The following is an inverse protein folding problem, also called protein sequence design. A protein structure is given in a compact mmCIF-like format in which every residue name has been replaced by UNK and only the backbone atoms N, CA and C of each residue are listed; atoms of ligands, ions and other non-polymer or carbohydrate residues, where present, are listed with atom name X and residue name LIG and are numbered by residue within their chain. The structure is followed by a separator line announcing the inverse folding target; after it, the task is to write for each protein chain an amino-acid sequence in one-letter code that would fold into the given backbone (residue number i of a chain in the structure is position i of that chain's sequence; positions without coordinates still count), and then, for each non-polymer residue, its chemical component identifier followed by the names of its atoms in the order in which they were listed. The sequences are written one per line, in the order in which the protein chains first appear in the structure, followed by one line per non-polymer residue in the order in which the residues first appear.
data_IF_225617314246
#
_entry.id   IF_225617314246
#
_cell.length_a   1.000
_cell.length_b   1.000
_cell.length_c   1.000
_cell.angle_alpha   90.00
_cell.angle_beta   90.00
_cell.angle_gamma   90.00
#
_symmetry.space_group_name_H-M   'P 1'
#
loop_
_entity.id
_entity.type
_entity.pdbx_description
1 polymer ?
#
# COMPACT_ATOMS: atom_id res chain seq x y z
N UNK A 1 4.72 7.97 9.13
CA UNK A 1 3.93 8.65 9.93
C UNK A 1 2.28 7.61 9.44
N UNK A 2 1.30 7.71 9.75
CA UNK A 2 0.38 6.93 9.84
C UNK A 2 -0.90 8.17 9.17
N UNK A 3 -1.99 7.37 8.25
CA UNK A 3 -3.01 8.30 7.56
C UNK A 3 -4.03 9.29 8.85
N UNK A 4 -4.40 8.42 9.91
CA UNK A 4 -5.31 9.32 10.43
C UNK A 4 -4.71 10.25 11.32
N UNK A 5 -3.70 10.59 11.79
CA UNK A 5 -2.88 12.01 12.81
C UNK A 5 -2.51 12.46 11.31
N UNK A 6 -2.28 12.57 10.59
CA UNK A 6 -2.34 13.61 9.36
C UNK A 6 -3.60 14.23 8.98
N UNK A 7 -4.88 13.66 8.80
CA UNK A 7 -6.08 14.47 8.87
C UNK A 7 -6.53 14.97 10.07
N UNK A 8 -6.67 14.28 10.99
CA UNK A 8 -7.23 15.12 12.23
C UNK A 8 -6.35 16.03 12.88
N UNK A 9 -5.12 16.02 12.93
CA UNK A 9 -4.14 16.69 13.74
C UNK A 9 -3.51 16.21 14.95
N UNK A 10 -3.76 14.93 15.30
CA UNK A 10 -4.17 13.92 16.76
C UNK A 10 -2.76 13.46 16.75
N UNK A 11 -1.85 13.40 17.71
CA UNK A 11 -0.42 12.85 17.98
C UNK A 11 -0.82 11.13 18.03
N UNK A 12 -0.63 10.33 17.40
CA UNK A 12 -0.74 8.71 17.93
C UNK A 12 0.17 8.49 19.03
N UNK A 13 0.07 7.53 20.01
CA UNK A 13 0.70 7.05 21.20
C UNK A 13 2.00 6.27 20.03
N UNK A 14 3.42 6.39 20.29
CA UNK A 14 4.47 5.55 20.23
C UNK A 14 4.18 3.72 20.14
N UNK A 15 3.74 3.67 20.98
CA UNK A 15 3.20 2.14 21.48
C UNK A 15 2.32 2.15 20.23
N UNK A 16 1.49 2.54 19.92
CA UNK A 16 -0.09 2.11 18.95
C UNK A 16 0.63 2.21 17.73
N UNK A 17 1.85 3.29 17.85
CA UNK A 17 2.53 3.03 15.85
C UNK A 17 3.13 2.02 15.80
N UNK A 18 3.68 1.15 16.50
CA UNK A 18 4.96 0.61 17.08
C UNK A 18 3.88 -0.72 16.43
N UNK A 19 3.02 -1.23 17.76
CA UNK A 19 2.37 -2.44 17.33
C UNK A 19 1.55 -2.48 15.93
N UNK A 20 1.10 -1.08 15.02
CA UNK A 20 0.49 -0.85 13.71
C UNK A 20 1.60 -1.63 12.77
N UNK A 21 2.79 -1.10 13.33
CA UNK A 21 3.59 -1.58 11.95
C UNK A 21 4.18 -3.06 12.33
N UNK A 22 3.88 -3.37 13.18
CA UNK A 22 4.08 -5.12 13.33
C UNK A 22 3.06 -5.99 12.71
N UNK A 23 2.08 -5.40 13.35
CA UNK A 23 0.77 -6.35 12.16
C UNK A 23 0.35 -5.83 11.00
N UNK A 24 1.26 -4.54 10.35
CA UNK A 24 1.41 -4.49 8.63
C UNK A 24 1.90 -5.47 8.41
N UNK A 25 3.27 -5.81 9.04
CA UNK A 25 4.28 -6.54 8.60
C UNK A 25 3.84 -7.76 8.51
N UNK A 26 3.25 -8.06 9.36
CA UNK A 26 2.90 -9.61 9.20
C UNK A 26 1.47 -9.55 8.58
N UNK A 27 0.81 -8.96 8.22
CA UNK A 27 -0.19 -8.69 6.90
C UNK A 27 0.40 -8.72 5.39
N UNK A 28 1.59 -7.84 5.44
CA UNK A 28 2.19 -8.05 4.20
C UNK A 28 3.11 -9.77 4.01
N UNK A 29 3.58 -9.80 5.02
CA UNK A 29 4.29 -11.33 5.02
C UNK A 29 2.98 -12.37 4.03
N UNK A 30 2.16 -12.25 5.05
CA UNK A 30 1.06 -13.14 4.72
C UNK A 30 0.39 -13.21 3.04
N UNK A 31 0.02 -11.30 2.59
CA UNK A 31 0.32 -11.13 1.85
C UNK A 31 0.97 -11.74 0.15
N UNK A 32 2.01 -11.91 0.68
CA UNK A 32 3.13 -12.33 -0.31
C UNK A 32 3.00 -13.99 -0.05
N UNK A 33 2.98 -14.59 0.73
CA UNK A 33 3.28 -15.84 1.25
C UNK A 33 1.32 -17.07 0.52
N UNK A 34 0.68 -16.01 0.63
CA UNK A 34 -0.69 -16.77 0.71
C UNK A 34 -1.31 -16.39 -0.54
N UNK A 35 -1.53 -14.96 -1.06
CA UNK A 35 -1.99 -14.68 -1.77
C UNK A 35 -1.57 -14.46 -3.07
N UNK A 36 -0.30 -13.06 -3.02
CA UNK A 36 0.51 -13.24 -4.32
C UNK A 36 0.75 -14.48 -4.91
N UNK A 37 2.11 -15.16 -3.77
CA UNK A 37 2.60 -16.39 -3.82
C UNK A 37 3.69 -16.16 -5.29
N UNK A 38 3.91 -17.11 -6.23
CA UNK A 38 4.31 -16.49 -7.69
C UNK A 38 3.85 -16.55 -8.51
N UNK A 39 2.57 -15.67 -8.33
CA UNK A 39 1.50 -15.28 -9.27
C UNK A 39 1.94 -14.11 -9.82
N UNK A 40 1.64 -13.40 -11.01
CA UNK A 40 1.81 -11.67 -11.62
C UNK A 40 0.83 -11.15 -10.30
N UNK A 41 -0.46 -11.56 -10.56
CA UNK A 41 -1.53 -10.83 -9.63
C UNK A 41 -2.00 -11.94 -8.89
N UNK A 42 -3.16 -10.92 -7.47
CA UNK A 42 -3.12 -12.09 -6.38
C UNK A 42 -4.53 -13.07 -6.94
N UNK A 43 -5.42 -12.75 -7.97
CA UNK A 43 -6.13 -13.85 -8.53
C UNK A 43 -5.84 -14.80 -9.49
N UNK A 44 -4.62 -14.63 -9.90
CA UNK A 44 -3.97 -15.30 -11.11
C UNK A 44 -2.88 -14.46 -12.00
N UNK A 45 -3.41 -14.59 -13.45
CA UNK A 45 -2.62 -13.97 -14.53
C UNK A 45 -2.67 -12.82 -15.21
N UNK A 46 -4.27 -12.47 -14.52
CA UNK A 46 -4.62 -10.82 -14.78
C UNK A 46 -4.82 -10.43 -13.64
N UNK A 47 -4.96 -8.71 -13.43
CA UNK A 47 -5.42 -8.01 -12.58
C UNK A 47 -6.87 -8.28 -12.36
N UNK A 48 -7.33 -7.92 -11.26
CA UNK A 48 -8.76 -8.37 -10.40
C UNK A 48 -8.56 -7.22 -9.43
N UNK A 49 -10.35 -7.59 -8.83
CA UNK A 49 -10.73 -6.74 -7.97
C UNK A 49 -9.69 -6.50 -6.77
N UNK A 50 -8.88 -7.69 -6.60
CA UNK A 50 -8.26 -8.17 -5.45
C UNK A 50 -7.16 -7.24 -5.53
N UNK A 51 -6.21 -7.41 -6.75
CA UNK A 51 -5.16 -6.21 -6.64
C UNK A 51 -5.48 -4.96 -6.76
N UNK A 52 -6.45 -4.57 -7.13
CA UNK A 52 -7.11 -2.90 -7.12
C UNK A 52 -7.31 -2.59 -5.64
N UNK A 53 -8.05 -3.58 -4.95
CA UNK A 53 -8.20 -3.30 -3.54
C UNK A 53 -7.08 -2.67 -2.53
N UNK A 54 -6.35 -3.83 -2.67
CA UNK A 54 -4.56 -4.15 -2.30
C UNK A 54 -4.09 -2.87 -2.76
N UNK A 55 -3.90 -2.64 -3.47
CA UNK A 55 -3.29 -1.35 -4.08
C UNK A 55 -3.76 -0.10 -3.13
N UNK A 56 -4.73 0.25 -3.13
CA UNK A 56 -5.50 1.06 -2.46
C UNK A 56 -5.03 1.27 -1.04
N UNK A 57 -5.34 0.04 -0.31
CA UNK A 57 -4.80 0.15 1.12
C UNK A 57 -3.60 0.40 1.50
N UNK A 58 -2.20 -0.18 0.32
CA UNK A 58 -1.26 -0.03 0.59
C UNK A 58 -0.53 1.47 0.26
N UNK A 59 -1.25 2.33 -0.62
CA UNK A 59 -0.96 3.33 -0.72
C UNK A 59 -0.57 4.51 0.15
N UNK A 60 -2.02 4.41 1.58
CA UNK A 60 -1.84 4.98 2.06
C UNK A 60 -0.66 4.98 3.20
N UNK A 61 -0.30 3.95 3.74
CA UNK A 61 1.20 4.14 4.52
C UNK A 61 2.28 4.39 3.26
N UNK A 62 2.30 4.13 2.19
CA UNK A 62 3.31 4.90 1.59
C UNK A 62 3.10 6.49 1.47
N UNK A 63 2.14 7.00 1.02
CA UNK A 63 1.42 8.70 1.30
C UNK A 63 2.17 8.80 2.79
N UNK A 64 1.57 8.51 3.43
CA UNK A 64 2.20 8.67 4.97
C UNK A 64 3.51 8.70 5.20
N UNK A 65 4.69 8.51 4.40
CA UNK A 65 5.54 7.93 3.81
C UNK A 65 6.60 7.11 4.63
N UNK A 66 6.07 5.91 4.61
CA UNK A 66 6.28 4.51 5.06
C UNK A 66 6.70 3.71 3.95
N UNK A 67 7.77 3.50 3.56
CA UNK A 67 7.92 2.57 2.29
C UNK A 67 8.22 1.32 2.45
N UNK A 68 6.92 0.44 2.01
CA UNK A 68 6.57 -0.78 2.28
C UNK A 68 7.45 -1.37 1.21
N UNK A 69 8.10 -1.13 0.27
CA UNK A 69 8.23 -2.03 -0.90
C UNK A 69 9.79 -2.06 -0.96
N UNK A 70 10.68 -1.03 -0.39
CA UNK A 70 12.06 -1.03 -0.47
C UNK A 70 12.82 -2.50 -0.13
N UNK A 71 12.34 -3.28 0.60
CA UNK A 71 12.74 -4.55 0.80
C UNK A 71 12.19 -5.34 0.67
N UNK A 72 11.38 -5.33 -0.16
CA UNK A 72 10.07 -6.10 -0.70
C UNK A 72 9.57 -6.71 -2.14
N UNK A 73 10.96 -7.30 -2.62
CA UNK A 73 11.01 -6.95 -4.14
C UNK A 73 9.84 -7.68 -4.73
N UNK A 74 9.06 -8.45 -4.44
CA UNK A 74 8.41 -9.14 -5.26
C UNK A 74 6.81 -8.26 -5.01
N UNK A 75 6.87 -7.57 -4.02
CA UNK A 75 5.60 -6.58 -3.79
C UNK A 75 5.56 -5.43 -4.59
N UNK A 76 7.04 -5.24 -4.68
CA UNK A 76 6.94 -4.01 -5.80
C UNK A 76 6.91 -4.03 -6.98
N UNK A 77 7.40 -5.03 -7.64
CA UNK A 77 7.14 -5.92 -8.78
C UNK A 77 5.54 -5.91 -9.01
N UNK A 78 4.90 -6.79 -7.79
CA UNK A 78 3.50 -6.71 -8.16
C UNK A 78 2.70 -5.49 -8.65
N UNK A 79 2.99 -4.36 -7.71
CA UNK A 79 2.72 -3.27 -7.62
C UNK A 79 2.92 -2.46 -9.02
N UNK A 80 4.32 -2.67 -9.64
CA UNK A 80 5.00 -2.14 -10.94
C UNK A 80 3.50 -2.72 -12.02
N UNK A 81 3.38 -3.85 -11.68
CA UNK A 81 2.36 -4.84 -12.96
C UNK A 81 0.73 -4.04 -12.62
N UNK A 82 0.44 -4.08 -11.30
CA UNK A 82 -0.73 -3.41 -11.09
C UNK A 82 -1.22 -1.95 -11.51
N UNK A 83 0.18 -1.07 -11.46
CA UNK A 83 -0.31 0.38 -11.63
C UNK A 83 0.26 0.27 -13.62
N UNK A 84 0.38 -0.20 -14.15
CA UNK A 84 0.88 -0.55 -15.55
C UNK A 84 -0.66 -0.99 -16.13
N UNK A 85 -1.11 -2.05 -15.32
CA UNK A 85 -2.81 -2.38 -16.32
C UNK A 85 -3.80 -1.61 -15.87
N UNK A 86 -4.04 -0.54 -14.54
CA UNK A 86 -4.38 0.93 -14.58
C UNK A 86 -4.69 1.37 -15.23
N UNK A 87 -3.06 1.66 -15.73
CA UNK A 87 -2.44 2.75 -16.45
C UNK A 87 -1.62 3.98 -15.52
N UNK A 88 -0.79 4.42 -15.99
CA UNK A 88 -0.03 5.59 -14.87
C UNK A 88 -0.57 7.01 -14.76
N UNK A 89 -1.08 7.62 -15.97
CA UNK A 89 -2.01 8.57 -15.58
C UNK A 89 -2.96 8.31 -14.59
N UNK A 90 -4.37 7.30 -14.66
CA UNK A 90 -5.27 7.25 -14.08
C UNK A 90 -4.54 6.72 -12.39
N UNK A 91 -3.79 6.06 -11.54
CA UNK A 91 -3.00 5.88 -10.66
C UNK A 91 -2.55 7.29 -10.31
N UNK A 92 -2.36 7.98 -11.03
CA UNK A 92 -1.55 9.56 -10.20
C UNK A 92 -2.74 9.88 -10.18
N UNK A 93 -3.51 10.58 -10.73
CA UNK A 93 -5.20 11.02 -10.36
C UNK A 93 -5.76 10.17 -9.18
N UNK A 94 -5.85 9.01 -9.16
CA UNK A 94 -6.83 8.59 -8.16
C UNK A 94 -5.80 8.67 -6.58
N UNK A 95 -4.27 8.71 -7.05
CA UNK A 95 -3.82 8.88 -5.59
C UNK A 95 -3.20 10.51 -5.45
N UNK A 96 -4.32 11.40 -6.17
CA UNK A 96 -3.29 12.58 -5.87
C UNK A 96 -3.67 13.51 -4.58
N UNK A 97 -5.04 13.46 -3.76
CA UNK A 97 -5.11 13.95 -2.83
C UNK A 97 -5.05 13.35 -1.60
N UNK A 98 -4.34 12.24 -1.76
CA UNK A 98 -3.54 11.53 -0.23
C UNK A 98 -2.16 11.38 -0.59
N UNK A 99 -1.75 11.99 -1.59
CA UNK A 99 -0.19 12.46 -2.13
C UNK A 99 -0.10 13.41 -1.54
N UNK A 100 -0.72 14.48 -1.59
CA UNK A 100 -0.71 16.05 -1.16
C UNK A 100 -1.48 16.31 0.87
N UNK A 101 -1.66 14.90 1.13
CA UNK A 101 -2.58 15.21 2.37
C UNK A 101 -1.56 15.78 3.49
N UNK A 102 -0.13 15.88 3.19
CA UNK A 102 0.51 17.07 3.81
C UNK A 102 0.20 18.25 3.86
N UNK A 103 0.05 19.04 2.88
CA UNK A 103 -0.80 20.36 2.09
C UNK A 103 -2.17 20.11 2.63
N UNK A 104 -2.45 19.41 3.09
CA UNK A 104 -4.16 19.87 3.65
C UNK A 104 -4.43 20.78 4.81
#
# INVERSE_FOLDING_TARGET
QVLLPLLTGQSLPPEKLEFATEELNVALKQFEEKFLQDKPFIAGSEVSLADLVALVELMQPVCAGYDLFEERPKLSEWRRRVEEAVGKQLFQEAHEEIMNVKNL
#
